data_IF_357955565953
#
_entry.id   IF_357955565953
#
_cell.length_a   1.000
_cell.length_b   1.000
_cell.length_c   1.000
_cell.angle_alpha   90.00
_cell.angle_beta   90.00
_cell.angle_gamma   90.00
#
_symmetry.space_group_name_H-M   'P 1'
#
loop_
_entity.id
_entity.type
_entity.pdbx_description
1 polymer ?
#
# COMPACT_ATOMS: atom_id res chain seq x y z
N UNK A 1 -2.77 8.20 -25.94
CA UNK A 1 -2.12 7.35 -25.21
C UNK A 1 -3.82 7.10 -25.04
N UNK A 2 -4.03 5.48 -24.75
CA UNK A 2 -5.53 5.03 -24.17
C UNK A 2 -5.86 5.11 -22.42
N UNK A 3 -6.71 5.37 -21.84
CA UNK A 3 -6.80 4.96 -20.75
C UNK A 3 -7.47 3.63 -20.55
N UNK A 4 -6.28 2.94 -19.25
CA UNK A 4 -6.99 1.40 -19.05
C UNK A 4 -7.50 1.69 -17.98
N UNK A 5 -9.01 0.95 -17.84
CA UNK A 5 -9.85 1.00 -17.08
C UNK A 5 -10.00 -0.29 -16.37
N UNK A 6 -9.68 -1.16 -17.38
CA UNK A 6 -9.59 -2.56 -16.97
C UNK A 6 -8.60 -3.70 -18.00
N UNK A 7 -8.07 -4.70 -17.76
CA UNK A 7 -7.75 -5.75 -18.53
C UNK A 7 -8.20 -6.78 -18.72
N UNK A 8 -7.94 -7.33 -19.84
CA UNK A 8 -8.23 -8.73 -20.17
C UNK A 8 -7.37 -9.44 -20.76
N UNK A 9 -6.95 -10.53 -20.55
CA UNK A 9 -5.80 -11.51 -21.01
C UNK A 9 -6.36 -12.67 -21.02
N UNK A 10 -6.56 -13.41 -22.38
CA UNK A 10 -7.36 -14.72 -22.38
C UNK A 10 -6.64 -15.46 -21.78
N UNK A 11 -5.22 -15.50 -22.31
CA UNK A 11 -4.05 -16.48 -21.56
C UNK A 11 -3.62 -16.27 -20.65
N UNK A 12 -4.13 -15.49 -19.57
CA UNK A 12 -3.51 -15.12 -18.21
C UNK A 12 -5.22 -15.66 -17.64
N UNK A 13 -4.67 -16.14 -16.47
CA UNK A 13 -6.00 -16.19 -15.02
C UNK A 13 -6.50 -15.06 -14.63
N UNK A 14 -7.25 -14.63 -14.37
CA UNK A 14 -7.87 -13.35 -13.79
C UNK A 14 -8.00 -13.96 -12.17
N UNK A 15 -7.26 -13.75 -11.19
CA UNK A 15 -7.81 -13.99 -9.84
C UNK A 15 -8.24 -12.89 -9.28
N UNK A 16 -8.12 -11.48 -9.44
CA UNK A 16 -8.51 -10.76 -8.43
C UNK A 16 -8.76 -9.47 -9.20
N UNK A 17 -10.14 -8.65 -9.25
CA UNK A 17 -9.93 -6.69 -9.42
C UNK A 17 -10.28 -6.10 -8.35
N UNK A 18 -9.03 -5.51 -8.05
CA UNK A 18 -9.33 -4.44 -6.94
C UNK A 18 -9.62 -3.41 -7.63
N UNK A 19 -10.29 -1.99 -6.48
CA UNK A 19 -10.70 -0.70 -7.14
C UNK A 19 -9.53 -0.14 -7.89
N UNK A 20 -8.14 -0.21 -8.59
CA UNK A 20 -6.96 -0.12 -9.01
C UNK A 20 -6.28 -0.84 -9.92
N UNK A 21 -6.36 -2.38 -9.42
CA UNK A 21 -5.38 -2.90 -9.70
C UNK A 21 -6.12 -4.15 -10.88
N UNK A 22 -5.57 -5.13 -11.48
CA UNK A 22 -6.08 -6.05 -11.76
C UNK A 22 -5.05 -7.31 -11.75
N UNK A 23 -5.33 -8.46 -10.99
CA UNK A 23 -4.17 -9.40 -10.11
C UNK A 23 -4.42 -10.98 -11.51
N UNK A 24 -3.20 -11.38 -11.96
CA UNK A 24 -3.19 -12.37 -12.69
C UNK A 24 -2.49 -13.31 -11.96
N UNK A 25 -2.52 -14.81 -12.09
CA UNK A 25 -2.09 -15.62 -11.25
C UNK A 25 -1.34 -16.52 -12.40
N UNK A 26 -0.05 -16.83 -12.07
CA UNK A 26 1.65 -17.08 -13.14
C UNK A 26 1.82 -18.65 -11.96
N UNK A 27 0.71 -19.28 -11.67
CA UNK A 27 1.24 -20.04 -10.63
C UNK A 27 2.11 -20.12 -9.10
N UNK A 28 3.74 -20.17 -9.38
CA UNK A 28 4.78 -19.46 -8.37
C UNK A 28 4.32 -17.79 -8.17
N UNK A 29 3.88 -17.02 -9.48
CA UNK A 29 3.99 -15.59 -9.38
C UNK A 29 2.92 -15.27 -9.46
N UNK A 30 2.72 -13.79 -9.30
CA UNK A 30 1.47 -13.17 -9.86
C UNK A 30 2.09 -11.88 -10.44
N UNK A 31 1.20 -11.60 -11.67
CA UNK A 31 0.97 -9.96 -12.81
C UNK A 31 0.34 -9.46 -11.48
N UNK A 32 0.67 -8.55 -11.56
CA UNK A 32 -0.18 -6.89 -11.04
C UNK A 32 -0.18 -6.39 -11.91
N UNK A 33 -1.39 -5.36 -12.64
CA UNK A 33 -1.70 -4.89 -13.04
C UNK A 33 -2.21 -3.35 -12.89
N UNK A 34 -1.50 -2.44 -12.71
CA UNK A 34 -2.05 -0.71 -12.45
C UNK A 34 -2.99 0.08 -13.12
N UNK A 35 -4.18 -0.02 -12.88
CA UNK A 35 -5.10 0.67 -14.26
C UNK A 35 -4.70 1.52 -13.63
N UNK A 36 -5.52 2.68 -14.78
CA UNK A 36 -5.73 4.30 -14.62
C UNK A 36 -7.65 4.75 -14.17
N UNK A 37 -7.73 3.37 -13.38
CA UNK A 37 -8.92 3.51 -12.23
C UNK A 37 -9.00 4.31 -11.42
N UNK A 38 -9.64 5.42 -11.07
CA UNK A 38 -9.63 6.37 -9.41
C UNK A 38 -11.07 5.59 -8.64
N UNK A 39 -10.53 5.48 -7.48
CA UNK A 39 -11.35 5.20 -6.49
C UNK A 39 -11.79 6.40 -4.66
N UNK A 40 -12.72 6.69 -4.63
CA UNK A 40 -12.83 7.77 -3.81
C UNK A 40 -14.06 7.37 -3.00
N UNK A 41 -14.03 7.17 -1.64
CA UNK A 41 -15.12 6.49 -0.77
C UNK A 41 -15.74 5.36 -0.98
N UNK A 42 -14.40 4.20 -1.53
CA UNK A 42 -14.38 2.96 -1.69
C UNK A 42 -15.20 2.77 -3.08
N UNK A 43 -16.03 4.01 -3.47
CA UNK A 43 -16.62 3.60 -4.96
C UNK A 43 -15.35 4.23 -5.89
N UNK A 44 -15.40 3.01 -7.27
CA UNK A 44 -14.54 3.52 -8.19
C UNK A 44 -15.68 4.49 -9.35
N UNK A 45 -15.06 5.61 -9.26
CA UNK A 45 -15.20 6.39 -10.78
C UNK A 45 -15.22 6.06 -12.07
N UNK A 46 -16.64 6.39 -12.78
CA UNK A 46 -16.72 6.34 -14.18
C UNK A 46 -15.68 6.38 -14.89
N UNK A 47 -14.56 7.42 -14.72
CA UNK A 47 -13.41 7.97 -15.41
C UNK A 47 -12.18 7.34 -14.90
N UNK A 48 -11.15 7.37 -15.33
CA UNK A 48 -10.05 7.25 -15.13
C UNK A 48 -9.11 8.16 -15.28
N UNK A 49 -7.98 8.37 -14.57
CA UNK A 49 -6.67 9.43 -14.87
C UNK A 49 -6.02 8.56 -15.45
N UNK A 50 -5.85 9.73 -17.04
CA UNK A 50 -4.77 8.70 -18.08
C UNK A 50 -3.20 8.67 -17.70
N UNK A 51 -2.49 7.41 -17.59
CA UNK A 51 -1.34 7.30 -16.81
C UNK A 51 -1.03 7.25 -15.27
N UNK A 52 -2.29 6.82 -14.90
CA UNK A 52 -2.19 6.87 -13.52
C UNK A 52 -1.48 5.61 -13.09
N UNK A 53 -1.71 4.48 -13.54
CA UNK A 53 -0.77 3.45 -13.49
C UNK A 53 0.19 3.22 -13.64
N UNK A 54 0.69 3.72 -14.69
CA UNK A 54 2.16 3.96 -15.05
C UNK A 54 2.97 4.88 -14.07
N UNK A 55 2.32 5.76 -13.04
CA UNK A 55 2.96 6.61 -11.83
C UNK A 55 3.09 5.65 -11.08
N UNK A 56 1.82 5.36 -9.97
CA UNK A 56 1.95 4.30 -9.37
C UNK A 56 2.97 3.12 -9.25
N UNK A 57 2.88 2.71 -10.87
CA UNK A 57 4.27 1.34 -10.91
C UNK A 57 5.74 2.15 -10.47
N UNK A 58 5.71 3.00 -11.13
CA UNK A 58 7.02 3.55 -11.34
C UNK A 58 7.19 4.62 -9.70
N UNK A 59 6.43 4.83 -8.84
CA UNK A 59 6.45 5.36 -7.56
C UNK A 59 6.44 3.88 -6.44
N UNK A 60 6.07 2.89 -6.92
CA UNK A 60 6.15 1.68 -5.89
C UNK A 60 7.45 0.71 -6.14
N UNK A 61 7.81 0.90 -7.23
CA UNK A 61 9.13 0.42 -7.89
C UNK A 61 10.28 1.55 -7.16
N UNK A 62 10.52 2.54 -6.91
CA UNK A 62 11.11 3.70 -6.67
C UNK A 62 11.47 3.45 -5.07
N UNK A 63 9.94 3.09 -4.90
CA UNK A 63 10.22 2.55 -3.01
C UNK A 63 11.02 1.51 -2.81
N UNK A 64 10.39 0.21 -3.37
CA UNK A 64 11.19 -0.43 -3.24
C UNK A 64 12.35 -0.85 -3.35
N UNK A 65 12.96 -0.43 -4.62
CA UNK A 65 14.22 -0.19 -4.52
C UNK A 65 15.20 1.21 -3.45
N UNK A 66 14.59 1.88 -2.64
CA UNK A 66 14.90 2.39 -1.72
C UNK A 66 14.76 1.43 -0.45
N UNK A 67 13.93 1.02 -0.36
CA UNK A 67 13.98 0.29 1.17
C UNK A 67 14.45 -0.82 1.19
N UNK A 68 15.04 -1.37 0.03
CA UNK A 68 15.22 -2.58 0.05
C UNK A 68 16.32 -3.01 1.00
N UNK A 69 17.24 -2.20 1.63
CA UNK A 69 18.22 -2.02 2.67
C UNK A 69 17.50 -2.47 4.40
N UNK A 70 16.02 -2.20 4.15
CA UNK A 70 14.79 -2.24 5.30
C UNK A 70 14.49 -3.84 5.57
N UNK A 71 13.50 -3.96 4.44
CA UNK A 71 13.47 -5.16 4.54
C UNK A 71 13.10 -5.60 2.86
N UNK A 72 13.70 -6.75 2.61
CA UNK A 72 12.71 -7.73 1.23
C UNK A 72 11.76 -7.39 0.73
N UNK A 73 11.26 -7.35 -0.15
CA UNK A 73 9.87 -7.03 -1.09
C UNK A 73 9.45 -8.07 -1.95
N UNK A 74 8.35 -8.15 -2.49
CA UNK A 74 8.31 -9.51 -3.43
C UNK A 74 8.44 -9.21 -5.07
N UNK A 75 8.74 -7.79 -5.50
CA UNK A 75 9.02 -7.37 -6.61
C UNK A 75 10.34 -8.14 -7.09
N UNK A 76 10.10 -9.08 -8.18
CA UNK A 76 10.95 -9.72 -9.43
C UNK A 76 11.21 -8.55 -10.44
N UNK A 77 10.19 -7.78 -11.41
CA UNK A 77 10.63 -7.25 -11.98
C UNK A 77 9.24 -6.06 -12.75
N UNK A 78 9.52 -5.12 -13.13
CA UNK A 78 8.42 -4.11 -13.63
C UNK A 78 8.78 -4.17 -15.78
N UNK A 79 10.00 -4.56 -15.95
CA UNK A 79 10.35 -4.78 -17.51
C UNK A 79 9.81 -6.33 -18.11
N UNK A 80 8.69 -5.36 -19.19
CA UNK A 80 7.98 -6.45 -19.69
C UNK A 80 9.26 -7.45 -20.27
N UNK A 81 10.20 -7.49 -20.81
CA UNK A 81 11.01 -8.18 -21.56
C UNK A 81 11.17 -9.19 -20.77
N UNK A 82 11.31 -9.03 -19.34
CA UNK A 82 11.76 -10.27 -18.44
C UNK A 82 10.93 -10.67 -17.79
N UNK A 83 9.38 -10.84 -18.25
CA UNK A 83 8.45 -11.30 -17.36
C UNK A 83 8.36 -12.85 -18.80
N UNK A 84 7.64 -13.59 -18.17
CA UNK A 84 6.66 -14.83 -18.86
C UNK A 84 6.47 -14.76 -20.74
N UNK A 85 6.69 -15.49 -21.08
CA UNK A 85 6.52 -14.66 -22.57
C UNK A 85 4.88 -14.42 -22.54
N UNK A 86 4.25 -15.48 -22.00
CA UNK A 86 2.78 -15.41 -22.02
C UNK A 86 2.65 -14.02 -22.02
N UNK A 87 3.18 -12.84 -20.81
CA UNK A 87 3.02 -11.52 -20.62
C UNK A 87 3.63 -10.82 -21.87
N UNK A 88 4.31 -11.04 -22.53
CA UNK A 88 5.23 -10.17 -23.55
C UNK A 88 4.31 -9.65 -24.31
N UNK A 89 3.45 -11.24 -24.57
CA UNK A 89 2.12 -11.09 -25.87
C UNK A 89 1.14 -9.46 -25.44
N UNK A 90 1.24 -9.00 -24.43
CA UNK A 90 0.24 -7.56 -24.11
C UNK A 90 1.35 -7.02 -23.77
N UNK A 91 2.43 -6.63 -24.33
CA UNK A 91 3.64 -5.53 -24.03
C UNK A 91 2.87 -4.24 -24.04
N UNK A 92 2.02 -4.17 -24.96
CA UNK A 92 1.49 -2.45 -25.34
C UNK A 92 0.61 -1.98 -24.37
N UNK A 93 -0.21 -2.96 -23.29
CA UNK A 93 -0.61 -2.81 -22.07
C UNK A 93 0.15 -2.45 -20.96
N UNK A 94 0.92 -4.03 -20.89
CA UNK A 94 1.79 -3.85 -19.83
C UNK A 94 2.64 -2.64 -19.03
N UNK A 95 2.98 -2.10 -20.41
CA UNK A 95 4.53 -1.78 -20.34
C UNK A 95 4.51 -0.51 -19.04
N UNK A 96 5.19 -0.02 -18.42
CA UNK A 96 5.36 0.85 -17.25
C UNK A 96 4.11 0.64 -16.41
N UNK A 97 3.06 -0.17 -16.43
CA UNK A 97 1.97 -0.20 -15.56
C UNK A 97 1.87 -1.61 -14.72
N UNK A 98 2.81 -2.37 -15.09
CA UNK A 98 2.54 -4.12 -14.80
C UNK A 98 4.05 -4.12 -13.62
N UNK A 99 3.82 -5.47 -12.79
CA UNK A 99 4.84 -5.63 -11.84
C UNK A 99 4.49 -7.17 -11.87
N UNK A 100 5.79 -7.95 -11.97
CA UNK A 100 5.43 -10.01 -11.87
C UNK A 100 6.32 -9.65 -10.55
N UNK A 101 5.53 -9.98 -9.65
CA UNK A 101 5.76 -10.43 -8.37
C UNK A 101 5.90 -11.86 -7.66
N UNK A 102 6.96 -12.11 -6.65
CA UNK A 102 6.57 -13.20 -5.88
C UNK A 102 5.12 -13.51 -5.28
N UNK A 103 4.61 -14.84 -5.45
CA UNK A 103 3.27 -15.28 -4.77
C UNK A 103 3.61 -15.12 -3.39
N UNK A 104 2.74 -14.38 -2.57
CA UNK A 104 2.56 -14.82 -0.91
C UNK A 104 1.53 -14.45 -0.12
N UNK A 105 1.81 -15.38 0.67
CA UNK A 105 0.13 -14.95 1.59
C UNK A 105 -0.01 -14.56 2.33
N UNK A 106 -0.79 -12.98 2.10
CA UNK A 106 -1.40 -11.84 2.99
C UNK A 106 -1.24 -12.28 4.26
N UNK A 107 -1.23 -11.24 5.52
CA UNK A 107 -1.53 -11.42 6.77
C UNK A 107 -2.74 -10.61 6.70
N UNK A 108 -3.68 -10.74 7.98
CA UNK A 108 -5.21 -10.25 8.01
C UNK A 108 -4.73 -9.17 8.45
N UNK A 109 -4.06 -7.91 8.64
CA UNK A 109 -3.64 -6.65 9.53
C UNK A 109 -2.95 -6.15 8.33
N UNK A 110 -3.64 -4.55 8.08
CA UNK A 110 -2.71 -3.81 7.32
C UNK A 110 -1.56 -2.62 8.58
N UNK A 111 -0.86 -2.35 8.23
CA UNK A 111 -0.24 -1.51 8.68
C UNK A 111 0.27 -0.19 8.55
N UNK A 112 -0.16 0.60 9.04
CA UNK A 112 -0.03 2.14 8.91
C UNK A 112 0.45 3.10 9.99
N UNK A 113 1.71 3.83 9.61
CA UNK A 113 2.41 4.47 10.64
C UNK A 113 2.05 6.11 10.22
N UNK A 114 1.94 6.30 11.72
CA UNK A 114 1.33 8.38 11.36
C UNK A 114 2.43 8.99 11.70
N UNK A 115 2.88 9.90 11.53
CA UNK A 115 3.84 11.22 12.47
C UNK A 115 2.84 12.31 12.11
N UNK A 116 1.66 12.22 11.91
CA UNK A 116 0.73 13.89 12.34
C UNK A 116 -0.15 12.86 12.20
N UNK A 117 -1.62 13.95 13.30
CA UNK A 117 -2.28 13.38 13.08
C UNK A 117 -3.29 14.14 12.34
N UNK A 118 -4.27 13.09 11.70
CA UNK A 118 -5.08 13.52 10.34
C UNK A 118 -6.65 12.21 10.53
N UNK A 119 -7.67 12.60 9.86
CA UNK A 119 -8.43 11.61 9.20
C UNK A 119 -8.71 11.11 10.14
N UNK A 120 -8.83 9.69 10.11
CA UNK A 120 -9.39 8.45 11.46
C UNK A 120 -8.78 8.45 12.35
N UNK A 121 -7.62 9.14 12.33
CA UNK A 121 -6.98 9.30 13.67
C UNK A 121 -7.07 10.47 14.70
N UNK A 122 -7.66 11.29 13.59
CA UNK A 122 -7.76 12.59 14.47
C UNK A 122 -9.30 12.61 14.84
N UNK A 123 -10.14 12.07 14.30
CA UNK A 123 -11.44 11.66 14.77
C UNK A 123 -11.51 10.39 16.46
N UNK A 124 -10.28 9.37 16.38
CA UNK A 124 -10.82 8.58 17.02
C UNK A 124 -9.91 9.41 18.45
N UNK A 125 -8.59 10.28 18.06
CA UNK A 125 -8.16 10.87 19.22
C UNK A 125 -9.44 12.25 19.73
N UNK A 126 -10.08 12.92 19.09
CA UNK A 126 -10.98 13.63 19.37
C UNK A 126 -11.99 12.81 20.63
N UNK A 127 -11.83 11.79 20.71
CA UNK A 127 -13.06 10.75 20.85
C UNK A 127 -12.51 10.14 22.27
N UNK A 128 -11.03 9.61 22.62
CA UNK A 128 -10.33 9.18 23.45
C UNK A 128 -9.45 9.65 23.97
N UNK A 129 -8.73 10.74 22.81
CA UNK A 129 -7.43 11.23 23.46
C UNK A 129 -6.21 10.17 23.25
N UNK A 130 -6.59 8.97 22.68
CA UNK A 130 -5.56 8.48 21.82
C UNK A 130 -5.78 7.10 20.52
N UNK A 131 -4.86 7.00 19.66
CA UNK A 131 -5.59 6.17 18.51
C UNK A 131 -5.08 4.74 18.48
N UNK A 132 -5.56 4.13 18.50
CA UNK A 132 -5.11 2.39 18.64
C UNK A 132 -4.67 2.13 19.48
N UNK A 133 -5.29 2.92 20.99
CA UNK A 133 -4.83 2.25 22.17
C UNK A 133 -3.22 2.95 22.69
N UNK A 134 -2.84 4.55 22.04
CA UNK A 134 -1.69 5.03 22.29
C UNK A 134 -1.96 6.54 22.66
N UNK A 135 -2.15 6.74 24.03
CA UNK A 135 -2.57 7.94 24.34
C UNK A 135 -1.63 9.16 23.56
N UNK A 136 -1.90 10.04 23.30
CA UNK A 136 -1.35 11.37 22.37
C UNK A 136 -1.37 12.56 23.80
N UNK A 137 -0.77 13.56 23.22
CA UNK A 137 -0.69 14.94 24.57
C UNK A 137 -1.85 15.45 24.11
N UNK A 138 -2.64 16.09 25.21
CA UNK A 138 -4.11 16.67 24.76
C UNK A 138 -3.21 17.95 23.99
N UNK A 139 -4.37 18.59 23.47
CA UNK A 139 -4.42 20.08 22.59
C UNK A 139 -3.85 20.05 20.46
N UNK A 140 -3.81 18.64 20.62
CA UNK A 140 -3.15 18.43 19.19
C UNK A 140 -4.50 18.51 18.33
N UNK A 141 -4.12 19.57 17.52
CA UNK A 141 -5.31 20.16 16.54
C UNK A 141 -4.87 19.19 14.90
N UNK A 142 -5.72 19.00 13.56
CA UNK A 142 -5.65 18.31 12.61
C UNK A 142 -4.68 19.01 11.74
N UNK A 143 -3.86 17.86 11.31
CA UNK A 143 -2.29 18.12 10.89
C UNK A 143 -1.20 18.51 11.70
N UNK A 144 -1.58 18.64 12.92
CA UNK A 144 -0.44 18.59 14.30
C UNK A 144 0.77 17.16 13.73
N UNK A 145 2.10 17.56 14.19
CA UNK A 145 3.01 16.76 13.73
C UNK A 145 3.16 16.08 15.29
N UNK A 146 3.28 14.94 15.17
CA UNK A 146 3.27 14.45 16.88
C UNK A 146 4.36 14.30 16.99
N UNK A 147 4.69 13.50 18.48
CA UNK A 147 6.11 13.93 18.93
C UNK A 147 6.72 12.32 18.25
N UNK A 148 6.69 11.53 18.25
CA UNK A 148 7.02 10.40 17.33
C UNK A 148 6.29 10.04 16.37
N UNK A 149 6.38 8.92 15.65
CA UNK A 149 5.72 8.55 14.67
C UNK A 149 4.84 7.12 15.52
N UNK A 150 3.91 6.93 15.43
CA UNK A 150 3.17 6.19 15.79
C UNK A 150 2.63 4.88 14.85
N UNK A 151 2.46 3.72 15.32
CA UNK A 151 1.87 2.86 14.63
C UNK A 151 0.27 2.42 14.93
N UNK A 152 -0.54 2.71 14.13
CA UNK A 152 -1.63 2.19 14.14
C UNK A 152 -2.61 1.31 12.82
N UNK A 153 -2.30 -0.02 13.56
CA UNK A 153 -2.44 -1.32 12.66
C UNK A 153 -4.49 -0.67 12.55
N UNK A 154 -4.50 -1.55 11.09
CA UNK A 154 -6.22 -2.27 10.93
C UNK A 154 -6.31 -3.35 11.01
N UNK A 155 -7.30 -3.93 10.97
CA UNK A 155 -7.68 -5.08 10.57
C UNK A 155 -7.81 -5.01 8.47
N UNK A 156 -7.25 -6.11 8.13
CA UNK A 156 -8.11 -6.19 6.58
C UNK A 156 -9.37 -6.85 6.31
N UNK A 157 -10.08 -6.13 6.67
CA UNK A 157 -11.47 -6.74 6.25
C UNK A 157 -12.01 -7.04 4.55
N UNK A 158 -12.31 -8.24 4.89
CA UNK A 158 -12.47 -9.22 3.47
C UNK A 158 -14.19 -8.39 2.52
N UNK A 159 -14.77 -8.02 3.15
CA UNK A 159 -16.18 -6.80 3.54
C UNK A 159 -15.82 -5.83 4.20
N UNK A 160 -16.42 -4.53 3.49
CA UNK A 160 -16.69 -3.52 4.44
C UNK A 160 -15.17 -2.76 4.41
N UNK A 161 -15.38 -1.71 5.62
CA UNK A 161 -13.87 -0.78 5.64
C UNK A 161 -13.08 -1.83 6.89
N UNK A 162 -12.19 -1.21 6.76
CA UNK A 162 -10.76 -1.64 7.49
C UNK A 162 -11.19 -0.83 8.89
N UNK A 163 -11.31 -1.71 10.41
CA UNK A 163 -11.05 -0.82 12.00
C UNK A 163 -9.71 -0.74 12.33
N UNK A 164 -9.75 0.29 12.70
CA UNK A 164 -8.49 0.62 13.66
C UNK A 164 -8.85 -0.45 14.91
N UNK A 165 -7.11 -0.77 15.17
CA UNK A 165 -7.26 -1.99 16.07
C UNK A 165 -5.79 -1.75 16.95
N UNK A 166 -5.71 -1.91 18.34
CA UNK A 166 -4.41 -1.95 18.99
C UNK A 166 -3.36 -2.88 18.48
N UNK A 167 -2.13 -2.91 19.17
CA UNK A 167 -1.10 -3.26 18.69
C UNK A 167 -1.33 -5.11 19.51
N UNK A 168 -1.79 -5.15 20.61
CA UNK A 168 -2.39 -6.60 20.80
C UNK A 168 -3.39 -7.36 20.53
N UNK A 169 -4.01 -6.16 19.87
CA UNK A 169 -5.08 -7.28 18.79
C UNK A 169 -4.50 -7.54 17.59
N UNK A 170 -3.64 -6.60 17.03
CA UNK A 170 -2.98 -7.08 16.08
C UNK A 170 -1.94 -8.65 16.25
N UNK A 171 -1.34 -8.65 17.22
CA UNK A 171 -0.75 -10.13 18.00
C UNK A 171 -1.74 -11.04 17.97
N UNK A 172 -2.93 -10.52 18.49
CA UNK A 172 -4.04 -11.75 18.40
C UNK A 172 -4.39 -12.30 16.90
N UNK A 173 -4.55 -11.49 16.10
CA UNK A 173 -4.68 -11.68 14.78
C UNK A 173 -3.58 -12.90 13.96
N UNK A 174 -2.65 -12.35 14.32
CA UNK A 174 -1.20 -12.31 13.28
C UNK A 174 -0.12 -13.03 14.03
N UNK A 175 0.01 -13.33 15.08
CA UNK A 175 0.58 -13.61 16.27
C UNK A 175 2.22 -12.48 16.30
N UNK A 176 2.19 -12.72 17.92
CA UNK A 176 2.90 -11.57 18.41
C UNK A 176 4.47 -11.31 17.68
N UNK A 177 5.22 -12.39 16.84
CA UNK A 177 6.90 -12.39 16.36
C UNK A 177 6.17 -11.79 14.96
N UNK A 178 5.18 -11.85 14.62
CA UNK A 178 4.81 -11.74 12.83
C UNK A 178 4.46 -9.88 13.37
N UNK A 179 3.47 -9.62 14.36
CA UNK A 179 3.32 -8.57 14.66
C UNK A 179 4.13 -7.17 15.20
N UNK A 180 4.93 -7.60 15.41
CA UNK A 180 6.72 -7.06 15.91
C UNK A 180 7.47 -6.50 15.11
N UNK A 181 7.42 -7.49 14.36
CA UNK A 181 8.59 -7.43 12.50
C UNK A 181 7.82 -6.38 12.07
N UNK A 182 6.35 -6.53 11.90
CA UNK A 182 5.45 -5.63 10.45
C UNK A 182 5.25 -4.02 11.41
N UNK A 183 5.13 -4.52 12.98
CA UNK A 183 5.39 -2.59 13.40
C UNK A 183 6.77 -1.97 12.96
N UNK A 184 8.06 -2.87 13.19
CA UNK A 184 9.38 -2.36 13.63
C UNK A 184 9.91 -2.05 12.08
N UNK A 185 9.31 -2.70 10.91
CA UNK A 185 10.01 -2.59 9.60
C UNK A 185 8.89 -1.25 9.45
N UNK A 186 7.58 -1.24 9.69
CA UNK A 186 6.88 -0.02 8.93
C UNK A 186 7.10 1.18 9.91
N UNK A 187 7.72 1.30 10.98
CA UNK A 187 8.40 2.53 11.17
C UNK A 187 9.21 2.44 10.86
N UNK A 188 10.59 2.08 10.54
CA UNK A 188 11.51 2.19 9.71
C UNK A 188 11.31 2.39 8.25
N UNK A 189 10.45 2.17 8.05
CA UNK A 189 10.14 2.79 6.07
C UNK A 189 9.85 4.27 6.51
N UNK A 190 8.71 3.95 7.51
CA UNK A 190 8.64 5.26 8.03
C UNK A 190 9.44 6.41 7.68
N UNK A 191 9.89 6.65 8.81
CA UNK A 191 11.20 7.34 8.94
C UNK A 191 12.25 7.59 8.00
N UNK A 192 13.08 6.67 7.23
CA UNK A 192 13.79 6.65 6.08
C UNK A 192 12.83 7.79 4.59
N UNK A 193 11.68 7.24 4.43
CA UNK A 193 10.72 8.01 3.49
C UNK A 193 10.65 8.97 4.26
N UNK A 194 10.51 9.63 5.04
CA UNK A 194 9.86 11.04 5.88
C UNK A 194 10.92 11.55 5.81
N UNK A 195 12.07 11.54 6.13
CA UNK A 195 13.74 11.59 5.69
C UNK A 195 13.94 12.22 4.55
N UNK A 196 13.99 11.18 3.69
CA UNK A 196 14.20 11.75 1.82
C UNK A 196 13.31 12.17 1.52
N UNK A 197 11.84 12.65 1.86
CA UNK A 197 10.89 13.57 1.15
C UNK A 197 10.97 14.49 1.80
N UNK A 198 11.43 14.62 3.08
CA UNK A 198 11.85 16.69 3.52
C UNK A 198 12.97 16.98 2.75
N UNK A 199 14.14 16.30 3.02
CA UNK A 199 14.94 16.86 1.77
C UNK A 199 14.78 17.19 0.41
N UNK A 200 13.43 16.84 0.00
CA UNK A 200 12.93 17.60 -1.35
C UNK A 200 11.53 18.19 -0.96
N UNK A 201 11.65 19.26 0.22
CA UNK A 201 9.87 19.86 0.31
C UNK A 201 9.01 19.36 0.36
N UNK A 202 9.05 17.62 0.32
CA UNK A 202 7.73 16.90 0.65
C UNK A 202 7.33 16.89 2.11
N UNK A 203 6.52 17.23 2.66
CA UNK A 203 5.99 17.04 4.07
C UNK A 203 5.49 15.20 3.70
N UNK A 204 5.46 14.53 4.82
CA UNK A 204 4.93 13.03 4.59
C UNK A 204 3.65 12.86 5.76
N UNK A 205 2.73 12.81 5.30
CA UNK A 205 1.35 12.66 6.75
C UNK A 205 1.70 11.54 7.25
N UNK A 206 1.64 10.54 6.59
CA UNK A 206 1.44 9.18 6.82
C UNK A 206 2.35 8.11 5.82
N UNK A 207 2.32 6.94 5.93
CA UNK A 207 2.84 5.67 5.15
C UNK A 207 1.41 4.62 5.58
N UNK A 208 1.20 3.95 4.35
CA UNK A 208 0.01 2.82 4.61
C UNK A 208 0.65 1.74 4.04
#
# INVERSE_FOLDING_TARGET
MNIVMQTEFPDLKLIGRGKVRDIYDLDDKLLIVSTDRLSAFDVILPEGIEGKGKVLTALSKFWFDKTSHIIDNHLITTDVSKMPEVCQKYKDVLEGRSMLVKKAKPLLAECVVRGYITGSGMKDYLKTGAVCGIKLPAGLKEADKLPEPIFTPSTKADVGHDESISFEKMCEIVGSDYAKQMRDYTIAIYKFASELSLKKGIDRKSVV
#
